data_IF_663923707770
#
_entry.id   IF_663923707770
#
_cell.length_a   1.000
_cell.length_b   1.000
_cell.length_c   1.000
_cell.angle_alpha   90.00
_cell.angle_beta   90.00
_cell.angle_gamma   90.00
#
_symmetry.space_group_name_H-M   'P 1'
#
loop_
_entity.id
_entity.type
_entity.pdbx_description
1 polymer ?
#
# COMPACT_ATOMS: atom_id res chain seq x y z
N UNK A 1 26.84 -39.57 9.70
CA UNK A 1 25.84 -38.49 10.29
C UNK A 1 25.90 -37.23 8.92
N UNK A 2 25.03 -37.35 8.00
CA UNK A 2 25.40 -36.61 7.13
C UNK A 2 24.58 -35.26 7.58
N UNK A 3 25.19 -33.89 7.83
CA UNK A 3 24.47 -32.97 8.02
C UNK A 3 23.41 -32.21 6.70
N UNK A 4 22.60 -32.22 7.23
CA UNK A 4 21.47 -31.24 5.93
C UNK A 4 21.16 -30.22 5.55
N UNK A 5 21.34 -30.02 4.61
CA UNK A 5 21.64 -28.80 3.66
C UNK A 5 20.30 -27.79 4.79
N UNK A 6 20.90 -26.59 5.01
CA UNK A 6 20.01 -25.42 5.42
C UNK A 6 18.73 -24.97 4.55
N UNK A 7 17.94 -25.76 4.91
CA UNK A 7 16.88 -24.88 4.19
C UNK A 7 16.42 -23.72 4.03
N UNK A 8 17.45 -23.29 3.11
CA UNK A 8 17.12 -21.44 2.66
C UNK A 8 15.16 -21.63 2.06
N UNK A 9 14.59 -20.62 2.62
CA UNK A 9 12.86 -20.56 2.18
C UNK A 9 13.13 -19.61 0.92
N UNK A 10 12.77 -20.36 0.04
CA UNK A 10 12.46 -20.70 -1.60
C UNK A 10 12.03 -18.97 -1.83
N UNK A 11 12.91 -17.85 -2.19
CA UNK A 11 12.70 -16.62 -2.66
C UNK A 11 11.05 -16.39 -3.38
N UNK A 12 10.27 -15.55 -2.33
CA UNK A 12 9.30 -15.19 -3.01
C UNK A 12 9.79 -14.31 -4.86
N UNK A 13 8.87 -15.17 -5.91
CA UNK A 13 8.79 -15.11 -6.97
C UNK A 13 9.25 -13.09 -7.71
N UNK A 14 10.32 -13.17 -7.83
CA UNK A 14 10.35 -11.27 -7.91
C UNK A 14 9.52 -11.33 -9.85
N UNK A 15 8.80 -10.42 -9.59
CA UNK A 15 8.18 -10.04 -10.51
C UNK A 15 9.16 -8.89 -11.78
N UNK A 16 10.24 -10.46 -12.50
CA UNK A 16 10.62 -9.60 -13.55
C UNK A 16 10.31 -10.51 -14.85
N UNK A 17 10.42 -9.64 -15.83
CA UNK A 17 10.62 -10.35 -17.20
C UNK A 17 8.75 -10.92 -17.66
N UNK A 18 8.12 -9.78 -17.91
CA UNK A 18 6.76 -10.09 -18.50
C UNK A 18 6.53 -8.86 -19.02
N UNK A 19 7.35 -7.47 -18.74
CA UNK A 19 7.35 -6.19 -19.74
C UNK A 19 7.26 -5.83 -21.28
N UNK A 20 6.26 -7.34 -21.74
CA UNK A 20 5.69 -6.91 -23.15
C UNK A 20 4.83 -6.82 -23.25
N UNK A 21 3.85 -5.96 -22.67
CA UNK A 21 2.77 -6.26 -22.99
C UNK A 21 2.08 -4.78 -22.72
N UNK A 22 2.13 -3.73 -23.98
CA UNK A 22 0.76 -3.13 -24.86
C UNK A 22 1.07 -1.45 -23.56
N UNK A 23 2.08 -0.52 -24.60
CA UNK A 23 1.41 0.69 -24.24
C UNK A 23 0.43 1.24 -24.76
N UNK A 24 -0.64 1.17 -24.04
CA UNK A 24 -1.96 1.37 -24.35
C UNK A 24 -2.33 2.47 -23.16
N UNK A 25 -3.09 3.83 -23.67
CA UNK A 25 -3.27 4.57 -23.17
C UNK A 25 -4.05 4.58 -21.49
N UNK A 26 -3.57 4.02 -20.48
CA UNK A 26 -4.23 3.70 -19.22
C UNK A 26 -5.16 4.92 -18.47
N UNK A 27 -4.79 6.58 -19.12
CA UNK A 27 -5.39 7.14 -18.20
C UNK A 27 -6.83 7.39 -18.64
N UNK A 28 -7.42 6.92 -19.43
CA UNK A 28 -9.05 7.14 -20.41
C UNK A 28 -9.53 6.49 -19.42
N UNK A 29 -8.80 4.95 -18.79
CA UNK A 29 -9.98 4.09 -18.81
C UNK A 29 -10.42 4.25 -16.99
N UNK A 30 -9.20 4.90 -16.46
CA UNK A 30 -8.93 5.02 -15.11
C UNK A 30 -10.39 6.43 -14.51
N UNK A 31 -10.14 7.12 -15.50
CA UNK A 31 -11.25 8.36 -15.16
C UNK A 31 -12.76 7.95 -15.20
N UNK A 32 -13.27 6.91 -16.14
CA UNK A 32 -14.49 6.67 -16.44
C UNK A 32 -14.28 5.65 -15.19
N UNK A 33 -13.59 5.13 -14.71
CA UNK A 33 -13.69 4.21 -13.30
C UNK A 33 -14.06 4.98 -12.22
N UNK A 34 -13.27 5.85 -12.26
CA UNK A 34 -13.56 6.84 -10.86
C UNK A 34 -15.21 7.85 -10.85
N UNK A 35 -15.66 8.14 -12.40
CA UNK A 35 -17.09 8.48 -11.81
C UNK A 35 -18.18 7.29 -11.76
N UNK A 36 -17.78 6.01 -12.24
CA UNK A 36 -18.88 5.26 -11.99
C UNK A 36 -18.81 4.94 -10.61
N UNK A 37 -17.82 4.67 -10.00
CA UNK A 37 -17.29 4.52 -8.27
C UNK A 37 -17.92 5.81 -7.06
N UNK A 38 -18.36 6.82 -8.26
CA UNK A 38 -18.64 8.33 -6.72
C UNK A 38 -20.32 8.11 -7.71
N UNK A 39 -21.00 7.70 -8.75
CA UNK A 39 -22.33 7.38 -8.76
C UNK A 39 -22.75 6.07 -8.28
N UNK A 40 -22.09 5.24 -8.37
CA UNK A 40 -22.24 3.90 -6.84
C UNK A 40 -22.51 4.43 -5.85
N UNK A 41 -21.37 4.91 -4.95
CA UNK A 41 -21.51 6.16 -3.73
C UNK A 41 -22.75 6.98 -3.35
N UNK A 42 -22.86 7.52 -4.41
CA UNK A 42 -24.06 8.13 -4.46
C UNK A 42 -25.99 7.48 -4.34
N UNK A 43 -25.53 6.68 -5.13
CA UNK A 43 -26.68 5.35 -5.58
C UNK A 43 -26.95 4.99 -3.93
N UNK A 44 -25.91 3.91 -3.49
CA UNK A 44 -25.95 3.68 -2.19
C UNK A 44 -25.53 4.47 -0.86
N UNK A 45 -26.16 6.04 -0.45
CA UNK A 45 -26.09 6.77 0.11
C UNK A 45 -27.58 7.07 0.09
N UNK A 46 -28.21 7.64 -1.32
CA UNK A 46 -29.73 7.36 -1.84
C UNK A 46 -30.47 6.35 -1.41
N UNK A 47 -29.97 4.89 -0.99
CA UNK A 47 -30.65 3.95 -0.95
C UNK A 47 -30.48 3.60 0.84
N UNK A 48 -29.73 3.98 1.56
CA UNK A 48 -29.59 4.30 2.78
C UNK A 48 -30.56 5.10 3.17
N UNK A 49 -31.12 6.19 2.62
CA UNK A 49 -31.90 7.21 3.25
C UNK A 49 -33.28 6.71 2.95
N UNK A 50 -33.48 6.02 1.30
CA UNK A 50 -34.97 5.08 1.41
C UNK A 50 -35.37 4.73 2.12
N UNK A 51 -34.33 3.66 2.60
CA UNK A 51 -34.35 2.55 3.75
C UNK A 51 -34.65 3.20 5.44
N UNK A 52 -34.00 4.51 5.64
CA UNK A 52 -34.30 5.00 6.67
C UNK A 52 -35.25 5.56 6.33
N UNK A 53 -36.12 6.46 5.85
CA UNK A 53 -37.16 6.63 5.28
C UNK A 53 -38.48 5.80 5.42
N UNK A 54 -38.33 4.92 4.71
CA UNK A 54 -38.95 3.58 4.46
C UNK A 54 -39.42 3.09 6.30
N UNK A 55 -38.48 2.84 6.57
CA UNK A 55 -38.48 2.03 8.41
C UNK A 55 -38.89 3.32 9.06
N UNK A 56 -39.37 4.95 9.16
CA UNK A 56 -39.72 5.86 9.67
C UNK A 56 -41.39 5.85 9.41
N UNK A 57 -41.91 5.69 7.81
CA UNK A 57 -42.94 5.56 7.44
C UNK A 57 -43.53 4.65 8.36
N UNK A 58 -42.44 3.13 8.34
CA UNK A 58 -43.60 1.54 8.53
C UNK A 58 -43.94 1.83 9.89
N UNK A 59 -42.91 2.47 10.85
CA UNK A 59 -43.38 2.65 12.29
C UNK A 59 -44.29 3.62 12.30
N UNK A 60 -44.96 4.43 11.61
CA UNK A 60 -45.87 5.70 12.20
C UNK A 60 -47.03 5.70 10.57
N UNK A 61 -47.80 4.66 10.87
CA UNK A 61 -48.76 5.03 9.32
C UNK A 61 -50.17 5.82 10.03
N UNK A 62 -49.89 7.37 9.91
CA UNK A 62 -51.04 8.05 10.19
C UNK A 62 -52.18 8.07 8.64
N UNK A 63 -53.63 8.26 9.07
CA UNK A 63 -54.55 8.60 7.86
C UNK A 63 -53.93 9.47 7.09
N UNK A 64 -53.71 8.60 5.63
CA UNK A 64 -53.30 9.17 4.26
C UNK A 64 -52.38 9.16 3.62
N UNK A 65 -51.66 8.25 4.63
CA UNK A 65 -49.96 7.69 4.48
C UNK A 65 -49.91 6.42 3.85
N UNK A 66 -50.84 5.82 3.36
CA UNK A 66 -50.83 4.40 3.34
C UNK A 66 -50.29 3.91 2.15
N UNK A 67 -50.28 4.28 1.02
CA UNK A 67 -49.02 4.97 -0.24
C UNK A 67 -47.59 4.87 -0.12
N UNK A 68 -47.63 5.35 1.02
CA UNK A 68 -46.00 5.90 1.03
C UNK A 68 -45.28 4.62 1.65
N UNK A 69 -45.67 3.72 2.14
CA UNK A 69 -44.88 2.55 2.14
C UNK A 69 -44.60 1.56 0.87
N UNK A 70 -45.27 1.59 -0.08
CA UNK A 70 -45.46 1.05 -1.22
C UNK A 70 -44.80 1.96 -2.20
N UNK A 71 -45.07 3.06 -2.13
CA UNK A 71 -43.68 3.92 -2.79
C UNK A 71 -42.48 3.78 -2.09
N UNK A 72 -42.03 4.02 -1.43
CA UNK A 72 -40.65 3.73 -0.67
C UNK A 72 -39.92 2.56 -1.22
N UNK A 73 -40.46 0.69 -1.12
CA UNK A 73 -40.58 -0.10 -1.13
C UNK A 73 -40.18 -0.12 -2.96
N UNK A 74 -40.83 0.40 -3.37
CA UNK A 74 -40.92 0.60 -5.51
C UNK A 74 -39.21 1.47 -5.57
N UNK A 75 -39.00 2.74 -4.67
CA UNK A 75 -37.85 3.50 -4.45
C UNK A 75 -36.64 2.64 -4.59
N UNK A 76 -36.81 1.89 -3.03
CA UNK A 76 -35.72 0.85 -2.64
C UNK A 76 -35.36 -0.16 -4.68
N UNK A 77 -36.32 -1.02 -4.43
CA UNK A 77 -36.82 -1.64 -5.71
C UNK A 77 -35.51 -1.09 -6.71
N UNK A 78 -36.25 -0.23 -7.26
CA UNK A 78 -35.31 0.61 -8.39
C UNK A 78 -34.08 0.89 -7.85
N UNK A 79 -33.48 0.93 -6.71
CA UNK A 79 -32.13 1.70 -6.25
C UNK A 79 -31.19 0.12 -6.68
N UNK A 80 -31.49 -0.84 -6.33
CA UNK A 80 -30.80 -2.39 -6.18
C UNK A 80 -30.79 -2.54 -7.99
N UNK A 81 -31.48 -2.36 -8.62
CA UNK A 81 -31.60 -2.38 -10.12
C UNK A 81 -30.80 -1.71 -10.88
N UNK A 82 -30.47 -0.70 -10.32
CA UNK A 82 -29.74 0.75 -10.64
C UNK A 82 -28.29 0.28 -10.22
N UNK A 83 -27.89 -0.22 -9.20
CA UNK A 83 -26.83 -0.77 -8.15
C UNK A 83 -26.33 -2.16 -9.09
N UNK A 84 -27.32 -3.21 -9.40
CA UNK A 84 -26.90 -3.99 -10.24
C UNK A 84 -26.21 -3.75 -11.52
N UNK A 85 -26.90 -2.48 -12.52
CA UNK A 85 -26.57 -2.11 -13.35
C UNK A 85 -24.88 -1.75 -13.37
N UNK A 86 -24.77 -0.52 -12.56
CA UNK A 86 -23.46 0.03 -12.29
C UNK A 86 -22.46 -0.63 -11.89
N UNK A 87 -22.33 -2.12 -11.00
CA UNK A 87 -22.28 -3.26 -10.94
C UNK A 87 -21.53 -4.11 -11.41
N UNK A 88 -21.91 -4.31 -12.48
CA UNK A 88 -21.81 -4.81 -13.88
C UNK A 88 -20.65 -4.01 -15.19
N UNK A 89 -20.45 -2.76 -14.41
CA UNK A 89 -19.89 -2.15 -15.54
C UNK A 89 -18.34 -1.26 -14.91
N UNK A 90 -18.06 -2.29 -13.15
CA UNK A 90 -17.33 -1.64 -12.26
C UNK A 90 -16.53 -2.97 -12.72
N UNK A 91 -15.27 -2.84 -13.08
CA UNK A 91 -14.12 -3.55 -13.73
C UNK A 91 -13.13 -4.06 -11.92
N UNK A 92 -13.37 -3.57 -10.67
CA UNK A 92 -12.40 -3.33 -9.61
C UNK A 92 -12.60 -4.94 -9.06
N UNK A 93 -11.31 -5.34 -8.19
CA UNK A 93 -11.16 -6.56 -7.97
C UNK A 93 -11.41 -6.44 -6.43
N UNK A 94 -12.08 -6.95 -5.36
CA UNK A 94 -11.54 -6.78 -3.97
C UNK A 94 -11.12 -7.88 -3.56
N UNK A 95 -10.04 -7.65 -2.91
CA UNK A 95 -9.71 -8.98 -1.69
C UNK A 95 -10.27 -9.64 -1.12
N UNK A 96 -10.61 -10.95 -0.90
CA UNK A 96 -11.52 -11.33 0.13
C UNK A 96 -11.25 -11.05 1.15
N UNK A 97 -9.71 -11.14 1.67
CA UNK A 97 -9.50 -10.83 3.61
C UNK A 97 -10.37 -9.29 3.34
N UNK A 98 -10.57 -8.01 2.74
CA UNK A 98 -11.39 -7.07 2.89
C UNK A 98 -13.00 -7.49 3.05
N UNK A 99 -13.30 -8.29 2.51
CA UNK A 99 -14.62 -8.61 2.64
C UNK A 99 -14.93 -8.94 3.88
N UNK A 100 -13.68 -10.15 4.25
CA UNK A 100 -13.72 -10.89 5.90
C UNK A 100 -13.74 -9.81 6.85
N UNK A 101 -13.20 -8.41 6.37
CA UNK A 101 -12.71 -7.69 7.07
C UNK A 101 -14.49 -6.63 7.77
N UNK A 102 -15.04 -6.49 6.53
CA UNK A 102 -16.47 -5.74 6.49
C UNK A 102 -17.31 -6.74 7.47
N UNK A 103 -17.25 -7.99 7.05
CA UNK A 103 -18.40 -8.98 7.90
C UNK A 103 -17.69 -8.79 9.31
N UNK A 104 -16.76 -8.82 9.51
CA UNK A 104 -16.11 -8.87 10.97
C UNK A 104 -16.31 -7.99 11.69
N UNK A 105 -16.86 -6.81 10.88
CA UNK A 105 -16.79 -5.18 12.19
C UNK A 105 -15.62 -4.53 11.79
N UNK A 106 -14.73 -4.79 11.15
CA UNK A 106 -12.66 -4.24 11.34
C UNK A 106 -12.75 -3.15 9.85
N UNK A 107 -12.16 -2.48 10.27
CA UNK A 107 -12.08 -1.42 9.29
C UNK A 107 -10.62 -2.06 8.08
N UNK A 108 -11.47 -2.02 7.10
CA UNK A 108 -10.63 -2.78 5.73
C UNK A 108 -9.66 -1.67 5.27
N UNK A 109 -9.26 -0.95 5.92
CA UNK A 109 -7.83 -0.52 5.81
C UNK A 109 -6.77 -1.12 6.15
N UNK A 110 -7.22 -1.72 7.19
CA UNK A 110 -5.63 -2.44 8.14
C UNK A 110 -5.42 -3.73 6.84
N UNK A 111 -5.76 -4.17 6.05
CA UNK A 111 -5.58 -5.08 4.92
C UNK A 111 -4.35 -4.01 4.38
N UNK A 112 -4.37 -2.69 3.83
CA UNK A 112 -3.83 -2.48 2.93
C UNK A 112 -2.54 -1.69 3.83
N UNK A 113 -2.74 -1.34 4.92
CA UNK A 113 -1.74 -1.20 6.38
C UNK A 113 -0.67 -2.18 6.27
N UNK A 114 -1.12 -3.71 6.03
CA UNK A 114 -0.56 -4.31 6.99
C UNK A 114 0.62 -5.07 5.07
N UNK A 115 -0.16 -4.90 4.19
CA UNK A 115 -0.03 -5.37 2.94
C UNK A 115 1.55 -4.38 2.32
N UNK A 116 1.09 -2.98 2.73
CA UNK A 116 2.04 -2.08 2.35
C UNK A 116 3.38 -2.62 3.32
N UNK A 117 3.58 -2.65 5.07
CA UNK A 117 4.49 -2.88 5.77
C UNK A 117 4.82 -3.96 5.70
N UNK A 118 4.46 -5.18 4.67
CA UNK A 118 4.95 -6.57 4.46
C UNK A 118 5.72 -6.14 3.20
N UNK A 119 5.50 -5.58 1.96
CA UNK A 119 6.07 -5.07 1.01
C UNK A 119 7.34 -4.22 1.63
N UNK A 120 7.14 -3.65 2.12
CA UNK A 120 8.14 -2.36 2.46
C UNK A 120 9.38 -3.48 2.96
N UNK A 121 9.00 -4.05 4.29
CA UNK A 121 9.93 -5.07 5.04
C UNK A 121 10.51 -5.86 3.99
N UNK A 122 9.89 -6.42 3.23
CA UNK A 122 10.30 -7.57 2.25
C UNK A 122 11.43 -6.69 1.19
N UNK A 123 11.10 -5.71 0.65
CA UNK A 123 11.80 -5.21 0.14
C UNK A 123 13.33 -4.46 0.41
N UNK A 124 13.32 -4.23 2.08
CA UNK A 124 14.07 -3.47 2.65
C UNK A 124 15.06 -5.00 2.41
N UNK A 125 14.88 -6.12 3.00
CA UNK A 125 15.31 -7.91 3.22
C UNK A 125 15.81 -7.82 2.05
N UNK A 126 15.34 -8.44 1.37
CA UNK A 126 15.54 -8.28 -0.23
C UNK A 126 16.86 -7.41 -0.51
N UNK A 127 16.67 -6.25 -0.18
CA UNK A 127 17.65 -4.99 -0.50
C UNK A 127 19.32 -5.81 0.49
N UNK A 128 18.85 -5.49 1.71
CA UNK A 128 19.96 -5.96 2.41
C UNK A 128 20.41 -7.50 2.10
N UNK A 129 20.18 -8.12 1.99
CA UNK A 129 20.81 -9.43 1.45
C UNK A 129 21.37 -9.30 0.37
N UNK A 130 21.11 -8.72 -1.01
CA UNK A 130 21.70 -8.52 -2.17
C UNK A 130 23.13 -7.58 -1.47
N UNK A 131 22.90 -6.43 -0.69
CA UNK A 131 23.68 -5.69 -0.58
C UNK A 131 25.43 -6.52 0.36
N UNK A 132 24.63 -7.22 1.20
CA UNK A 132 25.32 -7.92 2.32
C UNK A 132 26.27 -8.94 1.50
N UNK A 133 25.67 -9.68 0.39
CA UNK A 133 26.53 -10.89 -0.79
C UNK A 133 27.30 -9.89 -1.86
N UNK A 134 27.13 -9.04 -2.03
CA UNK A 134 28.35 -7.64 -2.79
C UNK A 134 29.25 -7.84 -1.91
N UNK A 135 29.08 -7.10 -0.80
CA UNK A 135 30.05 -7.04 0.59
C UNK A 135 30.91 -8.10 1.13
N UNK A 136 30.45 -9.12 0.66
CA UNK A 136 31.03 -10.72 1.20
C UNK A 136 31.49 -10.59 -0.08
N UNK A 137 31.15 -10.32 -1.46
CA UNK A 137 32.05 -10.89 -2.30
C UNK A 137 32.87 -10.05 -2.57
N UNK A 138 32.99 -9.00 -2.60
CA UNK A 138 34.41 -7.96 -2.66
C UNK A 138 35.56 -8.34 -1.75
N UNK A 139 34.76 -8.32 -0.61
CA UNK A 139 36.26 -8.90 0.55
C UNK A 139 37.13 -10.67 0.47
N UNK A 140 35.49 -11.01 -0.25
CA UNK A 140 36.21 -12.62 -0.66
C UNK A 140 37.43 -12.61 -2.01
N UNK A 141 36.75 -11.31 -3.03
CA UNK A 141 37.91 -10.97 -4.10
C UNK A 141 39.07 -10.06 -3.60
N UNK A 142 38.83 -9.45 -2.81
CA UNK A 142 39.92 -8.78 -2.40
C UNK A 142 41.47 -10.05 -1.55
N UNK A 143 40.54 -10.71 -0.55
CA UNK A 143 41.48 -11.70 -0.20
C UNK A 143 41.75 -13.02 -1.18
N UNK A 144 41.59 -13.50 -1.85
CA UNK A 144 41.77 -14.10 -2.77
C UNK A 144 42.90 -13.43 -3.86
N UNK A 145 42.44 -12.21 -3.82
CA UNK A 145 43.75 -11.82 -4.54
C UNK A 145 45.23 -11.30 -4.20
N UNK A 146 44.93 -11.01 -2.77
CA UNK A 146 45.74 -11.19 -1.94
C UNK A 146 46.92 -12.55 -1.37
N UNK A 147 46.57 -13.31 -1.44
CA UNK A 147 46.76 -14.85 -1.15
C UNK A 147 47.25 -15.43 -2.54
N UNK A 148 46.34 -15.52 -3.76
CA UNK A 148 46.63 -16.13 -5.02
C UNK A 148 47.08 -15.12 -5.91
N UNK A 149 48.04 -14.07 -5.99
CA UNK A 149 48.25 -12.89 -7.26
C UNK A 149 48.65 -13.68 -8.44
N UNK A 150 48.97 -14.64 -8.64
CA UNK A 150 49.37 -15.63 -9.97
C UNK A 150 47.52 -15.31 -10.88
N UNK A 151 46.86 -15.93 -10.15
CA UNK A 151 45.79 -16.17 -10.13
C UNK A 151 44.83 -15.08 -11.03
N UNK A 152 44.55 -15.04 -12.34
CA UNK A 152 43.57 -14.02 -12.84
C UNK A 152 42.10 -14.19 -12.54
N UNK A 153 41.42 -13.63 -11.43
CA UNK A 153 39.58 -13.86 -10.94
C UNK A 153 39.33 -13.63 -12.14
N UNK A 154 38.23 -14.09 -12.56
CA UNK A 154 37.39 -13.98 -13.11
C UNK A 154 36.35 -12.79 -13.19
N UNK A 155 35.83 -11.77 -14.31
CA UNK A 155 35.36 -10.46 -14.05
C UNK A 155 33.88 -10.61 -13.70
N UNK A 156 33.28 -9.74 -13.10
CA UNK A 156 31.84 -9.46 -13.04
C UNK A 156 30.68 -9.81 -13.85
N UNK A 157 29.93 -10.16 -14.29
CA UNK A 157 29.56 -10.65 -15.56
C UNK A 157 28.07 -9.14 -15.41
N UNK A 158 27.57 -9.00 -13.97
CA UNK A 158 26.63 -8.34 -13.70
C UNK A 158 27.17 -7.33 -12.87
N UNK A 159 27.26 -5.88 -12.93
CA UNK A 159 27.33 -5.17 -12.20
C UNK A 159 25.99 -4.61 -11.46
N UNK A 160 25.70 -4.95 -10.53
CA UNK A 160 24.18 -3.99 -10.03
C UNK A 160 24.61 -2.78 -10.06
N UNK A 161 23.97 -1.72 -10.71
CA UNK A 161 24.19 -0.34 -10.21
C UNK A 161 23.19 -0.10 -9.14
N UNK A 162 24.35 -0.14 -7.92
CA UNK A 162 23.60 0.32 -6.87
C UNK A 162 23.95 1.53 -6.30
N UNK A 163 23.30 2.55 -5.84
CA UNK A 163 23.01 3.90 -5.83
C UNK A 163 24.29 3.93 -4.43
N UNK A 164 25.41 4.46 -4.42
CA UNK A 164 26.01 4.56 -3.71
C UNK A 164 25.56 5.65 -3.17
N UNK A 165 24.82 5.68 -1.71
CA UNK A 165 24.95 6.90 -0.69
C UNK A 165 26.57 7.55 -0.43
N UNK A 166 26.20 9.31 -1.46
CA UNK A 166 27.27 9.84 -1.52
C UNK A 166 27.70 9.91 -0.20
N UNK A 167 29.12 9.72 0.35
CA UNK A 167 29.83 10.49 1.41
C UNK A 167 30.47 11.30 0.69
N UNK A 168 30.22 12.67 1.12
CA UNK A 168 30.88 13.98 1.42
C UNK A 168 31.46 14.92 0.33
N UNK A 169 30.45 16.35 0.16
CA UNK A 169 31.18 17.29 -0.32
C UNK A 169 30.73 18.73 -0.93
N UNK A 170 29.49 19.15 -0.62
CA UNK A 170 29.57 20.53 -0.84
C UNK A 170 29.52 20.92 -3.05
N UNK A 171 28.53 21.48 -3.55
CA UNK A 171 28.45 22.80 -3.89
C UNK A 171 27.16 22.82 -4.22
N UNK A 172 26.38 24.37 -4.20
CA UNK A 172 25.55 24.70 -4.73
C UNK A 172 24.83 24.42 -6.15
N UNK A 173 24.10 24.69 -6.67
CA UNK A 173 22.89 24.98 -7.63
C UNK A 173 21.04 24.47 -7.76
N UNK A 174 20.42 25.47 -8.04
CA UNK A 174 19.07 25.71 -7.64
C UNK A 174 17.95 24.58 -8.56
N UNK A 175 17.13 24.11 -8.29
CA UNK A 175 15.74 24.12 -8.84
C UNK A 175 15.10 22.96 -8.57
N UNK A 176 14.03 22.80 -7.74
CA UNK A 176 12.98 21.93 -8.78
C UNK A 176 12.57 20.64 -7.46
N UNK A 177 11.68 20.76 -6.74
CA UNK A 177 10.82 19.73 -6.40
C UNK A 177 11.12 18.72 -4.86
N UNK A 178 10.57 18.39 -3.85
CA UNK A 178 10.69 17.98 -2.81
C UNK A 178 10.58 16.57 -2.77
N UNK A 179 11.39 15.79 -4.17
CA UNK A 179 11.11 14.39 -4.04
C UNK A 179 11.57 13.49 -2.40
N UNK A 180 10.28 13.31 -1.94
CA UNK A 180 10.77 12.67 -0.60
C UNK A 180 10.87 11.48 -0.97
N UNK A 181 12.25 11.21 -0.70
CA UNK A 181 12.66 9.70 -0.73
C UNK A 181 12.37 9.03 0.82
N UNK A 182 11.46 7.92 0.39
CA UNK A 182 10.76 6.91 1.04
C UNK A 182 11.93 6.91 2.51
N UNK A 183 11.59 7.28 3.35
CA UNK A 183 12.26 6.86 5.03
C UNK A 183 12.34 8.30 5.88
N UNK A 184 12.55 9.13 5.87
CA UNK A 184 12.34 10.13 6.88
C UNK A 184 11.83 10.62 7.86
N UNK A 185 11.08 9.14 8.98
CA UNK A 185 10.30 9.54 10.15
C UNK A 185 11.65 9.95 10.84
N UNK A 186 11.63 11.01 11.56
CA UNK A 186 12.23 12.31 12.47
C UNK A 186 11.81 11.55 13.86
N UNK A 187 12.54 11.12 14.29
CA UNK A 187 12.02 10.30 15.31
C UNK A 187 12.55 11.52 16.94
N UNK A 188 11.62 12.40 17.32
CA UNK A 188 11.96 13.65 18.05
C UNK A 188 12.23 12.65 19.19
N UNK A 189 13.60 12.09 19.52
CA UNK A 189 13.77 12.45 20.77
C UNK A 189 13.73 13.59 22.08
N UNK A 190 13.42 12.90 23.19
CA UNK A 190 13.19 13.74 24.05
C UNK A 190 14.29 14.14 24.92
N UNK A 191 14.83 15.58 25.30
CA UNK A 191 15.44 15.94 26.53
C UNK A 191 14.79 16.32 27.05
N UNK A 192 15.35 15.57 28.30
CA UNK A 192 14.75 15.97 30.24
C UNK A 192 15.30 16.91 30.43
N UNK A 193 14.95 17.86 31.04
CA UNK A 193 15.29 18.96 31.68
C UNK A 193 14.06 18.68 33.33
N UNK A 194 15.22 17.96 33.95
CA UNK A 194 14.59 18.15 35.49
C UNK A 194 15.12 19.38 36.37
N UNK A 195 14.45 19.96 37.16
CA UNK A 195 14.53 20.89 38.81
C UNK A 195 15.27 21.38 38.81
N UNK A 196 15.02 22.60 38.98
CA UNK A 196 14.85 23.63 40.47
C UNK A 196 14.26 24.44 40.60
N UNK A 197 13.79 24.56 41.89
CA UNK A 197 12.81 25.30 42.41
C UNK A 197 13.03 26.98 42.63
N UNK A 198 12.54 27.74 43.11
CA UNK A 198 12.41 28.81 43.79
C UNK A 198 12.20 30.67 43.36
N UNK A 199 11.03 30.91 43.87
CA UNK A 199 10.97 32.30 44.50
C UNK A 199 9.10 32.71 44.18
N UNK A 200 9.37 33.18 45.53
CA UNK A 200 7.67 33.38 46.20
C UNK A 200 7.24 34.61 45.70
N UNK A 201 5.97 34.65 45.49
CA UNK A 201 5.04 36.13 45.95
C UNK A 201 5.48 37.81 45.98
N UNK A 202 5.05 38.48 45.61
CA UNK A 202 4.05 39.29 46.45
C UNK A 202 2.66 39.30 45.67
#
# INVERSE_FOLDING_TARGET
MPLGAPQLPSPAPTPGSGLEMASQPIADQSADQTVLRAELEGQLLRLTQDLYELEICAGDVGQGMEDAVPNYLMKVNQGFINLERIAGQLGDSVPHQIIDNIDRYKNPHVFTKNTLTRAVGENQYALGRVLGLESFRRQLYDALQAELPEVPLPKRKHQPDIPTKAENGVQAAEGSGPSQANGDVNVKLEESNGMADDHARP
#
